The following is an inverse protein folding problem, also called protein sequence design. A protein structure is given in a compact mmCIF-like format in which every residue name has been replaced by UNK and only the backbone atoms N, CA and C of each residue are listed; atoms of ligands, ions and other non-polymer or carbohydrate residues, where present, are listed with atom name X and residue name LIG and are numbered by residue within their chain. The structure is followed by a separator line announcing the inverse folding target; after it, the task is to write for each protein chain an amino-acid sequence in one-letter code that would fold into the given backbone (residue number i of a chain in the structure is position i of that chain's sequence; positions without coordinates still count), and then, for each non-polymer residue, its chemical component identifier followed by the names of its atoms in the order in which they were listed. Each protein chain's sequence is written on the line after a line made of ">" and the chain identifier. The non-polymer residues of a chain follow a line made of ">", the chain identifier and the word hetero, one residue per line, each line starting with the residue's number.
data_IF_547384892756
#
_entry.id   IF_547384892756
#
_cell.length_a   1.000
_cell.length_b   1.000
_cell.length_c   1.000
_cell.angle_alpha   90.00
_cell.angle_beta   90.00
_cell.angle_gamma   90.00
#
_symmetry.space_group_name_H-M   'P 1'
#
loop_
_entity.id
_entity.type
_entity.pdbx_description
1 polymer ?
#
# COMPACT_ATOMS: atom_id res chain seq x y z
N UNK A 1 1.74 -14.65 -12.79
CA UNK A 1 1.92 -14.73 -11.24
C UNK A 1 1.10 -13.51 -10.67
N UNK A 2 0.44 -14.64 -8.87
CA UNK A 2 0.00 -14.00 -8.77
C UNK A 2 -0.10 -12.87 -7.72
N UNK A 3 -0.94 -11.63 -7.66
CA UNK A 3 -0.48 -10.45 -6.76
C UNK A 3 -0.95 -10.31 -5.66
N UNK A 4 -0.22 -9.94 -4.89
CA UNK A 4 -0.65 -10.00 -2.79
C UNK A 4 -1.85 -9.28 -2.75
N UNK A 5 -2.36 -8.41 -3.41
CA UNK A 5 -3.66 -8.14 -2.64
C UNK A 5 -4.55 -8.72 -3.45
N UNK A 6 -4.74 -9.45 -4.21
CA UNK A 6 -5.90 -10.63 -4.99
C UNK A 6 -5.63 -12.31 -4.08
N UNK A 7 -4.62 -12.14 -3.82
CA UNK A 7 -4.56 -13.07 -2.52
C UNK A 7 -4.94 -13.01 -1.21
N UNK A 8 -4.92 -12.00 -0.71
CA UNK A 8 -5.14 -11.51 0.04
C UNK A 8 -6.87 -11.10 0.80
N UNK A 9 -7.68 -10.35 -0.62
CA UNK A 9 -8.51 -10.63 -0.74
C UNK A 9 -9.25 -11.75 -1.07
N UNK A 10 -8.81 -12.90 -1.21
CA UNK A 10 -9.25 -14.32 -1.14
C UNK A 10 -9.23 -14.74 -0.25
N UNK A 11 -8.20 -14.62 0.85
CA UNK A 11 -8.21 -15.17 2.27
C UNK A 11 -9.39 -14.49 2.59
N UNK A 12 -9.42 -13.10 3.10
CA UNK A 12 -10.47 -12.49 3.55
C UNK A 12 -11.60 -13.18 3.15
N UNK A 13 -12.03 -12.79 2.23
CA UNK A 13 -13.51 -13.50 1.87
C UNK A 13 -13.53 -15.22 2.24
N UNK A 14 -12.43 -16.31 2.15
CA UNK A 14 -13.15 -17.21 3.10
C UNK A 14 -13.11 -17.06 3.79
N UNK A 15 -12.24 -16.43 4.85
CA UNK A 15 -12.75 -16.12 6.64
C UNK A 15 -13.73 -15.62 6.99
N UNK A 16 -14.46 -14.83 5.71
CA UNK A 16 -16.05 -13.96 6.29
C UNK A 16 -15.86 -12.74 6.22
N UNK A 17 -14.16 -11.85 6.70
CA UNK A 17 -13.72 -10.86 6.80
C UNK A 17 -15.02 -10.02 5.89
N UNK A 18 -14.90 -8.52 6.01
CA UNK A 18 -15.24 -7.68 5.15
C UNK A 18 -14.52 -7.50 3.68
N UNK A 19 -15.09 -7.69 2.70
CA UNK A 19 -15.03 -7.32 1.30
C UNK A 19 -15.57 -6.19 0.53
N UNK A 20 -15.39 -5.45 0.06
CA UNK A 20 -15.80 -4.60 -0.74
C UNK A 20 -15.69 -4.26 -2.34
N UNK A 21 -16.59 -4.38 -3.23
CA UNK A 21 -16.25 -4.13 -4.79
C UNK A 21 -16.02 -2.48 -5.11
N UNK A 22 -16.77 -1.54 -3.92
CA UNK A 22 -16.74 -0.71 -4.46
C UNK A 22 -15.82 0.62 -3.04
N UNK A 23 -15.24 1.40 -4.12
CA UNK A 23 -14.75 2.25 -2.40
C UNK A 23 -15.26 3.28 -1.39
N UNK A 24 -15.66 2.68 -0.38
CA UNK A 24 -16.23 3.60 0.50
C UNK A 24 -15.14 3.66 2.20
N UNK A 25 -15.66 3.87 3.06
CA UNK A 25 -14.93 3.97 4.81
C UNK A 25 -15.69 3.00 5.14
N UNK A 26 -15.57 2.20 5.88
CA UNK A 26 -16.61 0.76 6.19
C UNK A 26 -16.95 1.75 7.67
N UNK A 27 -17.36 1.04 8.59
CA UNK A 27 -17.94 1.70 9.97
C UNK A 27 -17.17 2.15 10.61
N UNK A 28 -16.99 2.72 12.02
CA UNK A 28 -15.57 3.45 12.39
C UNK A 28 -15.26 2.40 13.54
N UNK A 29 -15.57 1.30 13.62
CA UNK A 29 -15.08 -0.24 14.29
C UNK A 29 -14.30 -0.82 13.73
N UNK A 30 -14.63 -1.12 12.19
CA UNK A 30 -13.98 -1.53 11.47
C UNK A 30 -12.67 -0.93 11.04
N UNK A 31 -13.08 0.68 10.84
CA UNK A 31 -11.91 1.84 10.70
C UNK A 31 -10.65 1.84 11.90
N UNK A 32 -11.30 1.68 13.05
CA UNK A 32 -10.31 1.65 13.86
C UNK A 32 -9.45 0.44 14.68
N UNK A 33 -9.92 -0.68 14.25
CA UNK A 33 -9.46 -2.38 13.72
C UNK A 33 -8.01 -2.04 13.40
N UNK A 34 -8.52 -1.55 11.62
CA UNK A 34 -7.70 -1.60 10.63
C UNK A 34 -6.65 -0.90 11.13
N UNK A 35 -6.30 0.34 11.84
CA UNK A 35 -5.06 1.23 12.14
C UNK A 35 -4.69 0.52 13.27
N UNK A 36 -5.45 0.04 14.39
CA UNK A 36 -4.88 -1.02 15.46
C UNK A 36 -3.67 -2.02 14.64
N UNK A 37 -4.16 -2.73 13.81
CA UNK A 37 -3.95 -3.67 13.55
C UNK A 37 -2.36 -3.16 12.43
N UNK A 38 -2.54 -2.40 11.91
CA UNK A 38 -1.12 -2.12 11.46
C UNK A 38 -0.53 -1.07 12.67
N UNK A 39 -0.79 -0.77 13.03
CA UNK A 39 0.26 -0.06 14.28
C UNK A 39 0.81 -1.67 14.50
N UNK A 40 -0.17 -2.57 15.50
CA UNK A 40 0.84 -3.71 16.08
C UNK A 40 2.25 -4.00 15.23
N UNK A 41 1.75 -4.25 13.86
CA UNK A 41 3.02 -4.89 12.88
C UNK A 41 3.99 -3.97 12.80
N UNK A 42 3.89 -2.79 12.99
CA UNK A 42 4.87 -2.06 12.60
C UNK A 42 5.76 -2.16 13.57
N UNK A 43 4.98 -1.88 14.42
CA UNK A 43 6.09 -1.76 16.01
C UNK A 43 6.78 -3.10 16.39
N UNK A 44 6.22 -4.18 15.69
CA UNK A 44 6.94 -5.22 15.76
C UNK A 44 8.07 -5.46 14.76
N UNK A 45 7.94 -5.10 13.74
CA UNK A 45 8.88 -5.02 12.89
C UNK A 45 10.14 -3.79 13.55
N UNK A 46 9.83 -2.07 14.04
CA UNK A 46 10.67 -1.94 15.16
C UNK A 46 11.16 -2.95 15.78
N UNK A 47 10.56 -3.53 17.07
CA UNK A 47 11.30 -4.03 17.37
C UNK A 47 12.51 -5.65 17.20
N UNK A 48 11.76 -5.98 16.06
CA UNK A 48 13.19 -6.92 15.00
C UNK A 48 14.77 -6.12 14.31
N UNK A 49 14.43 -4.69 14.35
CA UNK A 49 14.93 -3.89 13.83
C UNK A 49 15.74 -3.84 15.11
N UNK A 50 15.29 -3.16 16.33
CA UNK A 50 16.28 -2.89 17.13
C UNK A 50 17.05 -4.28 18.06
N UNK A 51 16.81 -5.51 18.03
CA UNK A 51 17.50 -6.65 18.38
C UNK A 51 18.10 -7.65 16.94
N UNK A 52 18.35 -6.92 15.79
CA UNK A 52 19.14 -7.25 14.67
C UNK A 52 18.14 -8.63 14.16
N UNK A 53 16.90 -9.06 14.45
CA UNK A 53 16.92 -9.89 14.40
C UNK A 53 15.76 -10.11 12.98
N UNK A 54 16.63 -10.40 11.75
CA UNK A 54 16.48 -9.98 10.23
C UNK A 54 15.20 -11.20 9.93
N UNK A 55 15.43 -12.60 10.54
CA UNK A 55 14.03 -13.15 10.09
C UNK A 55 13.16 -12.58 10.39
N UNK A 56 12.93 -12.23 11.67
CA UNK A 56 11.32 -11.08 12.64
C UNK A 56 11.25 -9.89 11.71
N UNK A 57 12.25 -9.63 11.33
CA UNK A 57 11.93 -8.12 10.17
C UNK A 57 11.15 -8.82 8.90
N UNK A 58 11.97 -9.58 8.26
CA UNK A 58 11.36 -10.50 7.47
C UNK A 58 9.94 -10.68 7.32
N UNK A 59 9.39 -11.47 8.43
CA UNK A 59 8.74 -11.87 8.65
C UNK A 59 7.47 -10.56 8.82
N UNK A 60 7.57 -9.41 9.86
CA UNK A 60 7.02 -8.24 10.35
C UNK A 60 6.68 -7.58 8.98
N UNK A 61 7.49 -7.36 7.87
CA UNK A 61 7.33 -6.88 6.91
C UNK A 61 6.34 -6.95 5.57
N UNK A 62 6.19 -8.71 5.97
CA UNK A 62 5.17 -9.60 4.86
C UNK A 62 3.64 -9.40 5.66
N UNK A 63 4.13 -9.30 7.11
CA UNK A 63 2.60 -9.05 8.06
C UNK A 63 2.26 -7.71 7.60
N UNK A 64 3.08 -6.51 7.72
CA UNK A 64 2.49 -4.83 7.17
C UNK A 64 1.79 -5.55 5.87
N UNK A 65 2.14 -5.91 4.88
CA UNK A 65 1.73 -5.84 3.11
C UNK A 65 0.33 -6.72 3.58
N UNK A 66 0.44 -7.83 4.51
CA UNK A 66 -0.91 -8.56 4.17
C UNK A 66 -2.35 -7.40 4.98
N UNK A 67 -1.81 -6.75 6.08
CA UNK A 67 -2.90 -5.79 7.02
C UNK A 67 -3.27 -4.68 5.71
N UNK A 68 -1.71 -4.36 4.95
CA UNK A 68 -2.29 -3.54 4.10
C UNK A 68 -3.18 -3.71 2.71
N UNK A 69 -2.85 -4.93 2.30
CA UNK A 69 -3.69 -5.45 1.32
C UNK A 69 -5.07 -5.80 2.12
N UNK A 70 -5.65 -5.94 3.22
CA UNK A 70 -6.63 -6.69 3.57
C UNK A 70 -7.51 -5.08 4.43
N UNK A 71 -6.99 -4.09 4.15
CA UNK A 71 -7.86 -2.90 4.96
C UNK A 71 -8.05 -2.31 3.65
N UNK A 72 -6.72 -2.26 1.92
CA UNK A 72 -7.45 -2.18 1.35
C UNK A 72 -8.84 -2.59 0.70
N UNK A 73 -8.82 -4.15 0.79
CA UNK A 73 -9.61 -5.34 0.54
C UNK A 73 -10.82 -4.51 1.17
N UNK A 74 -11.26 -4.46 2.58
CA UNK A 74 -12.39 -3.72 3.20
C UNK A 74 -13.40 -2.68 2.71
N UNK A 75 -11.79 -1.91 2.33
CA UNK A 75 -12.49 -0.17 1.79
C UNK A 75 -12.58 0.15 0.62
N UNK A 76 -12.91 -1.19 -0.12
CA UNK A 76 -12.98 -1.55 -1.92
C UNK A 76 -12.36 -1.03 -2.29
N UNK A 77 -11.01 -0.81 -1.92
CA UNK A 77 -9.81 0.15 -2.85
C UNK A 77 -9.12 -1.32 -3.93
N UNK A 78 -9.08 -0.77 -4.96
CA UNK A 78 -8.51 -1.57 -6.01
C UNK A 78 -7.19 -1.38 -5.50
N UNK A 79 -6.50 -2.01 -5.04
CA UNK A 79 -5.23 -1.47 -4.18
C UNK A 79 -3.87 -1.38 -5.20
N UNK A 80 -3.83 -2.97 -6.18
CA UNK A 80 -3.29 -3.05 -7.30
C UNK A 80 -3.08 -2.22 -8.25
N UNK A 81 -4.36 -1.76 -8.66
CA UNK A 81 -4.50 -0.82 -9.86
C UNK A 81 -3.84 0.78 -9.31
N UNK A 82 -4.10 0.79 -8.25
CA UNK A 82 -3.83 2.18 -7.03
C UNK A 82 -2.06 1.88 -7.15
N UNK A 83 -1.46 0.60 -6.61
CA UNK A 83 0.13 1.20 -6.48
C UNK A 83 0.16 0.87 -8.28
N UNK A 84 -0.07 0.04 -9.46
CA UNK A 84 0.56 0.73 -10.79
C UNK A 84 0.39 2.71 -10.98
N UNK A 85 -0.69 3.04 -10.75
CA UNK A 85 -0.56 4.70 -10.78
C UNK A 85 0.67 4.98 -10.01
N UNK A 86 0.90 4.81 -8.66
CA UNK A 86 1.61 5.62 -7.99
C UNK A 86 3.44 5.14 -8.68
N UNK A 87 3.47 3.51 -9.14
CA UNK A 87 4.55 3.61 -9.63
C UNK A 87 4.51 4.18 -10.66
N UNK A 88 3.62 4.21 -11.97
CA UNK A 88 4.08 5.25 -12.62
C UNK A 88 4.21 6.30 -12.92
N UNK A 89 3.67 6.93 -11.74
CA UNK A 89 4.30 8.41 -11.10
C UNK A 89 5.36 8.51 -10.79
N UNK A 90 6.32 7.60 -10.41
CA UNK A 90 7.41 7.34 -9.71
C UNK A 90 8.68 7.22 -11.01
N UNK A 91 8.09 6.18 -11.70
CA UNK A 91 8.72 6.42 -12.52
C UNK A 91 9.18 7.24 -13.50
N UNK A 92 7.75 8.23 -13.88
CA UNK A 92 7.78 9.64 -14.44
C UNK A 92 9.11 10.67 -13.79
N UNK A 93 9.47 10.53 -12.68
CA UNK A 93 10.79 10.84 -12.26
C UNK A 93 12.02 11.19 -12.87
N UNK A 94 12.04 9.39 -13.32
CA UNK A 94 13.19 9.20 -14.41
C UNK A 94 12.79 10.36 -15.50
N UNK A 95 14.40 10.70 -16.00
CA UNK A 95 14.61 11.23 -17.06
C UNK A 95 15.96 10.59 -17.62
N UNK A 96 16.30 10.16 -18.86
CA UNK A 96 16.49 9.37 -19.24
C UNK A 96 17.47 8.17 -18.66
N UNK A 97 16.90 7.66 -17.69
CA UNK A 97 16.91 6.69 -16.76
C UNK A 97 17.61 7.37 -15.79
N UNK A 98 17.92 8.10 -15.20
CA UNK A 98 18.29 8.97 -13.92
C UNK A 98 16.88 9.56 -13.37
N UNK A 99 17.87 10.16 -12.06
CA UNK A 99 16.84 11.08 -11.39
C UNK A 99 17.56 12.22 -10.74
N UNK A 100 17.17 13.68 -10.54
CA UNK A 100 17.94 14.28 -10.09
C UNK A 100 17.93 14.42 -8.58
N UNK A 101 19.12 14.48 -7.71
CA UNK A 101 18.63 14.83 -6.64
C UNK A 101 18.75 16.36 -6.09
N UNK A 102 18.74 16.72 -5.22
CA UNK A 102 18.49 17.63 -4.63
C UNK A 102 19.71 17.36 -2.86
N UNK A 103 20.55 18.36 -2.43
CA UNK A 103 21.63 18.22 -1.87
C UNK A 103 21.88 17.23 -0.58
N UNK A 104 20.60 17.15 0.09
CA UNK A 104 20.33 16.06 0.48
C UNK A 104 19.39 14.98 0.49
N UNK A 105 19.92 14.35 -0.74
CA UNK A 105 19.52 13.03 -1.51
C UNK A 105 17.92 13.07 -1.88
N UNK A 106 17.32 14.10 -1.65
CA UNK A 106 15.77 13.85 -2.17
C UNK A 106 15.47 13.62 -3.57
N UNK A 107 14.69 13.13 -4.12
CA UNK A 107 14.62 13.20 -5.78
C UNK A 107 13.68 13.86 -6.04
N UNK A 108 14.12 14.86 -7.04
CA UNK A 108 13.36 15.94 -7.43
C UNK A 108 12.74 15.80 -9.13
N UNK A 109 11.40 16.21 -9.02
CA UNK A 109 10.30 16.25 -9.67
C UNK A 109 10.53 16.91 -11.44
N UNK A 110 11.18 16.17 -12.36
CA UNK A 110 11.36 16.77 -13.45
C UNK A 110 9.87 17.04 -14.42
N UNK A 111 9.88 18.75 -15.24
CA UNK A 111 8.96 19.34 -16.01
C UNK A 111 8.56 18.35 -16.69
N UNK A 112 6.85 18.06 -16.43
CA UNK A 112 6.11 17.47 -16.84
C UNK A 112 5.46 16.34 -16.07
N UNK A 113 5.99 15.80 -15.17
CA UNK A 113 5.73 15.06 -14.17
C UNK A 113 4.24 15.21 -13.57
N UNK A 114 3.63 13.83 -13.70
CA UNK A 114 2.08 14.37 -12.99
C UNK A 114 2.28 12.92 -12.17
N UNK A 115 1.74 14.13 -10.69
CA UNK A 115 0.92 13.32 -9.67
C UNK A 115 -0.25 12.16 -9.69
N UNK A 116 0.16 11.16 -8.82
CA UNK A 116 -1.15 9.74 -9.05
C UNK A 116 -2.46 10.55 -9.28
N UNK A 117 -2.83 10.02 -9.98
CA UNK A 117 -4.40 9.99 -10.37
C UNK A 117 -5.26 8.78 -9.35
N UNK A 118 -5.29 9.02 -8.64
CA UNK A 118 -5.67 8.55 -7.67
C UNK A 118 -7.56 8.44 -7.85
N UNK A 119 -8.03 9.57 -7.97
CA UNK A 119 -9.27 9.31 -8.02
C UNK A 119 -10.06 9.17 -9.28
N UNK A 120 -9.10 8.97 -9.92
CA UNK A 120 -9.69 8.13 -11.74
C UNK A 120 -9.29 6.81 -11.71
N UNK A 121 -8.35 6.08 -10.51
CA UNK A 121 -8.43 4.94 -10.46
C UNK A 121 -9.60 4.47 -9.35
N UNK A 122 -9.95 5.52 -8.32
CA UNK A 122 -11.10 4.75 -7.53
C UNK A 122 -12.45 4.97 -8.04
N UNK A 123 -12.50 5.65 -8.73
CA UNK A 123 -13.52 6.39 -9.09
C UNK A 123 -14.34 6.37 -10.76
N UNK A 124 -13.03 6.31 -11.53
CA UNK A 124 -13.20 6.23 -13.58
C UNK A 124 -13.33 7.69 -13.79
N UNK A 125 -13.06 8.34 -14.93
CA UNK A 125 -12.64 9.23 -15.51
C UNK A 125 -13.63 10.20 -15.52
N UNK A 126 -14.88 10.47 -14.44
CA UNK A 126 -16.13 11.27 -14.89
C UNK A 126 -15.76 12.50 -13.98
#
# INVERSE_FOLDING_TARGET
>A
MSNMFQEVKKFQTAVGQNVSEVPYFPDENERVLRRKLLKEEVEEYFEGEDKDDLENVAKELADIIYIVCGTAASYGIPLDRVFNEVHRSNMEKLVDGKVVRRDDGKILKPEGWTAPDIKSVLYGDK
#
